data_IF_347769621983
#
_entry.id   IF_347769621983
#
_cell.length_a   1.000
_cell.length_b   1.000
_cell.length_c   1.000
_cell.angle_alpha   90.00
_cell.angle_beta   90.00
_cell.angle_gamma   90.00
#
_symmetry.space_group_name_H-M   'P 1'
#
loop_
_entity.id
_entity.type
_entity.pdbx_description
1 polymer ?
#
# COMPACT_ATOMS: atom_id res chain seq x y z
N UNK A 1 2.74 -13.99 -8.80
CA UNK A 1 2.22 -14.76 -9.54
C UNK A 1 1.94 -14.63 -11.22
N UNK A 2 2.26 -15.56 -12.18
CA UNK A 2 2.23 -14.99 -13.49
C UNK A 2 0.95 -14.36 -14.07
N UNK A 3 0.54 -13.77 -15.06
CA UNK A 3 -0.72 -13.53 -15.69
C UNK A 3 -0.12 -13.16 -17.27
N UNK A 4 -0.72 -13.47 -18.19
CA UNK A 4 -0.25 -13.07 -19.48
C UNK A 4 -1.36 -13.05 -20.29
N UNK A 5 -1.13 -12.06 -20.88
CA UNK A 5 -2.22 -11.48 -22.15
C UNK A 5 -2.53 -12.90 -23.35
N UNK A 6 -3.52 -13.29 -23.37
CA UNK A 6 -3.63 -14.89 -24.32
C UNK A 6 -5.06 -14.59 -25.22
N UNK A 7 -5.38 -14.43 -26.68
CA UNK A 7 -6.67 -15.23 -27.04
C UNK A 7 -7.75 -13.81 -26.87
N UNK A 8 -7.12 -12.26 -26.81
CA UNK A 8 -7.77 -11.17 -26.41
C UNK A 8 -8.47 -11.22 -24.99
N UNK A 9 -7.96 -11.95 -23.96
CA UNK A 9 -8.26 -11.97 -22.77
C UNK A 9 -6.75 -12.27 -21.41
N UNK A 10 -7.06 -12.76 -20.40
CA UNK A 10 -5.98 -12.88 -19.71
C UNK A 10 -5.84 -14.45 -19.19
N UNK A 11 -4.79 -14.70 -18.53
CA UNK A 11 -4.50 -15.79 -17.74
C UNK A 11 -3.84 -15.80 -16.70
N UNK A 12 -4.07 -16.39 -15.28
CA UNK A 12 -3.18 -16.13 -14.02
C UNK A 12 -2.79 -17.57 -14.13
N UNK A 13 -1.62 -17.98 -13.31
CA UNK A 13 -1.09 -19.14 -13.27
C UNK A 13 -0.45 -18.87 -11.54
N UNK A 14 -1.15 -19.48 -11.16
CA UNK A 14 -0.97 -19.82 -9.57
C UNK A 14 -0.50 -21.21 -9.61
N UNK A 15 1.03 -20.96 -9.64
CA UNK A 15 1.81 -22.43 -9.54
C UNK A 15 2.00 -23.38 -8.56
N UNK A 16 2.00 -22.24 -7.20
CA UNK A 16 1.66 -22.91 -5.91
C UNK A 16 0.52 -23.71 -5.56
N UNK A 17 -0.47 -23.82 -6.46
CA UNK A 17 -1.95 -24.46 -6.20
C UNK A 17 -2.49 -25.51 -8.00
N UNK A 18 -1.52 -25.33 -8.40
CA UNK A 18 -1.86 -25.88 -9.58
C UNK A 18 -3.06 -25.36 -10.78
N UNK A 19 -3.53 -24.57 -10.29
CA UNK A 19 -4.56 -23.52 -10.32
C UNK A 19 -4.33 -22.77 -11.66
N UNK A 20 -5.25 -22.73 -12.71
CA UNK A 20 -5.14 -21.68 -14.45
C UNK A 20 -6.30 -20.98 -13.88
N UNK A 21 -6.43 -19.66 -14.45
CA UNK A 21 -7.54 -18.82 -14.31
C UNK A 21 -7.58 -17.50 -15.46
N UNK A 22 -9.21 -17.77 -16.19
CA UNK A 22 -8.71 -17.00 -17.22
C UNK A 22 -10.32 -16.22 -17.45
N UNK A 23 -10.03 -14.81 -17.81
CA UNK A 23 -10.97 -13.93 -17.37
C UNK A 23 -10.92 -13.14 -18.68
N UNK A 24 -11.95 -12.45 -19.56
CA UNK A 24 -11.88 -11.36 -21.06
C UNK A 24 -11.24 -10.16 -20.58
N UNK A 25 -11.02 -9.66 -19.05
CA UNK A 25 -10.54 -8.34 -18.72
C UNK A 25 -9.60 -8.83 -17.11
N UNK A 26 -8.56 -7.77 -17.03
CA UNK A 26 -7.81 -8.36 -15.61
C UNK A 26 -8.55 -7.56 -14.65
N UNK A 27 -9.73 -6.64 -14.47
CA UNK A 27 -10.42 -6.20 -13.00
C UNK A 27 -11.01 -7.88 -13.06
N UNK A 28 -12.13 -8.54 -13.09
CA UNK A 28 -12.48 -9.91 -12.83
C UNK A 28 -11.43 -10.73 -12.49
N UNK A 29 -10.17 -11.13 -13.79
CA UNK A 29 -9.59 -11.75 -13.35
C UNK A 29 -9.07 -11.79 -11.95
N UNK A 30 -8.74 -10.38 -11.39
CA UNK A 30 -8.03 -10.07 -10.08
C UNK A 30 -9.02 -10.38 -8.98
N UNK A 31 -9.94 -10.16 -8.91
CA UNK A 31 -11.75 -10.66 -8.41
C UNK A 31 -11.69 -12.09 -7.96
N UNK A 32 -11.45 -12.68 -8.85
CA UNK A 32 -11.18 -14.17 -8.93
C UNK A 32 -9.63 -14.75 -8.02
N UNK A 33 -8.80 -13.96 -8.66
CA UNK A 33 -7.40 -14.18 -7.69
C UNK A 33 -7.86 -13.43 -6.13
N UNK A 34 -8.37 -12.85 -6.04
CA UNK A 34 -8.05 -12.35 -4.39
C UNK A 34 -9.68 -13.24 -3.57
N UNK A 35 -10.44 -13.63 -4.70
CA UNK A 35 -11.50 -14.79 -3.57
C UNK A 35 -10.49 -16.07 -3.57
N UNK A 36 -9.91 -16.48 -4.48
CA UNK A 36 -9.43 -17.63 -4.62
C UNK A 36 -8.10 -18.08 -3.56
N UNK A 37 -6.99 -16.33 -3.01
CA UNK A 37 -6.20 -16.56 -2.36
C UNK A 37 -6.75 -15.92 -0.87
N UNK A 38 -7.73 -15.82 -0.86
CA UNK A 38 -8.37 -15.28 0.79
C UNK A 38 -7.98 -13.73 1.15
N UNK A 39 -7.61 -12.54 -0.02
CA UNK A 39 -6.16 -11.71 -0.03
C UNK A 39 -7.27 -10.60 -0.60
N UNK A 40 -6.68 -9.36 0.10
CA UNK A 40 -6.70 -7.86 -0.48
C UNK A 40 -6.38 -7.51 -1.47
N UNK A 41 -4.89 -7.70 -1.79
CA UNK A 41 -3.68 -8.06 -2.43
C UNK A 41 -3.15 -9.07 -2.85
N UNK A 42 -2.66 -9.17 -4.53
CA UNK A 42 -1.81 -10.40 -4.85
C UNK A 42 -1.05 -9.44 -5.96
N UNK A 43 0.42 -10.19 -5.17
CA UNK A 43 1.51 -9.61 -6.77
C UNK A 43 1.51 -10.57 -7.93
N UNK A 44 1.33 -9.60 -9.25
CA UNK A 44 1.31 -10.43 -10.33
C UNK A 44 2.98 -9.49 -11.04
N UNK A 45 3.61 -10.52 -11.47
CA UNK A 45 4.03 -10.41 -13.02
C UNK A 45 3.26 -9.98 -14.01
N UNK A 46 2.91 -9.46 -14.89
CA UNK A 46 2.78 -9.19 -16.21
C UNK A 46 3.26 -9.45 -17.69
N UNK A 47 2.77 -10.49 -18.27
CA UNK A 47 3.36 -10.55 -19.62
C UNK A 47 2.44 -9.60 -20.76
N UNK A 48 2.32 -8.66 -21.04
CA UNK A 48 1.37 -7.86 -21.84
C UNK A 48 1.39 -8.45 -23.29
N UNK A 49 2.75 -8.97 -23.51
CA UNK A 49 3.22 -8.93 -24.92
C UNK A 49 3.64 -7.94 -25.82
N UNK A 50 3.98 -6.11 -24.42
CA UNK A 50 4.59 -5.37 -25.01
C UNK A 50 5.48 -5.75 -24.11
N UNK A 51 6.79 -5.51 -24.24
CA UNK A 51 8.40 -5.68 -23.24
C UNK A 51 8.39 -4.56 -22.40
N UNK A 52 8.06 -3.16 -23.51
CA UNK A 52 7.96 -1.53 -22.66
C UNK A 52 6.91 -1.40 -21.79
N UNK A 53 5.86 -1.92 -22.06
CA UNK A 53 5.25 -1.65 -21.25
C UNK A 53 5.29 -2.76 -19.82
N UNK A 54 5.58 -3.72 -19.81
CA UNK A 54 5.91 -5.05 -18.89
C UNK A 54 7.26 -4.48 -18.06
N UNK A 55 7.78 -3.61 -18.42
CA UNK A 55 9.24 -3.44 -18.00
C UNK A 55 8.49 -2.09 -17.47
N UNK A 56 7.89 -1.00 -17.86
CA UNK A 56 7.44 0.32 -16.75
C UNK A 56 6.21 -0.33 -16.02
N UNK A 57 5.48 -1.26 -16.20
CA UNK A 57 4.34 -1.73 -15.11
C UNK A 57 5.17 -2.42 -13.90
N UNK A 58 6.36 -2.67 -14.33
CA UNK A 58 7.04 -3.64 -13.13
C UNK A 58 7.81 -2.68 -12.02
N UNK A 59 8.40 -0.99 -13.16
CA UNK A 59 9.21 -0.18 -12.53
C UNK A 59 7.96 0.78 -11.43
N UNK A 60 6.84 1.32 -11.85
CA UNK A 60 5.55 2.08 -11.26
C UNK A 60 5.19 1.03 -9.84
N UNK A 61 5.13 -0.45 -10.02
CA UNK A 61 4.90 -0.63 -9.29
C UNK A 61 6.00 -1.11 -8.09
N UNK A 62 6.74 -1.36 -8.60
CA UNK A 62 8.43 -1.13 -7.35
C UNK A 62 8.39 0.18 -6.56
N UNK A 63 8.02 1.49 -7.64
CA UNK A 63 8.44 2.54 -6.66
C UNK A 63 7.09 2.80 -6.23
N UNK A 64 6.24 2.44 -6.55
CA UNK A 64 4.54 2.87 -5.86
C UNK A 64 4.89 1.57 -4.28
N UNK A 65 5.52 0.84 -4.43
CA UNK A 65 6.33 -0.33 -2.68
C UNK A 65 6.65 0.51 -2.27
N UNK A 66 7.91 1.19 -3.06
CA UNK A 66 9.03 1.94 -2.15
C UNK A 66 8.03 3.03 -1.33
N UNK A 67 8.05 4.15 -2.29
CA UNK A 67 7.17 4.58 -1.27
C UNK A 67 5.85 5.00 -0.60
N UNK A 68 5.45 3.93 -0.53
CA UNK A 68 4.42 3.15 0.56
C UNK A 68 5.01 2.82 1.66
N UNK A 69 6.15 2.21 1.86
CA UNK A 69 7.37 1.82 2.52
C UNK A 69 7.79 2.78 3.39
N UNK A 70 8.15 4.18 2.84
CA UNK A 70 8.57 5.11 3.39
C UNK A 70 7.62 6.08 3.62
N UNK A 71 6.42 6.45 2.98
CA UNK A 71 5.30 6.68 3.67
C UNK A 71 4.83 5.91 5.24
N UNK A 72 4.74 4.71 5.05
CA UNK A 72 4.46 4.06 6.86
C UNK A 72 5.73 4.32 7.49
N UNK A 73 6.82 4.30 7.28
CA UNK A 73 8.01 4.33 8.04
C UNK A 73 8.03 6.26 8.54
N UNK A 74 7.45 6.84 7.56
CA UNK A 74 7.46 8.57 8.07
C UNK A 74 6.57 8.58 9.41
N UNK A 75 5.14 8.07 8.52
CA UNK A 75 4.11 8.08 9.65
C UNK A 75 4.17 7.27 11.03
N UNK A 76 5.21 6.44 11.44
CA UNK A 76 5.77 5.93 12.67
C UNK A 76 7.03 6.54 12.92
N UNK A 77 7.62 7.37 12.54
CA UNK A 77 8.39 8.36 13.17
C UNK A 77 7.89 9.26 13.31
N UNK A 78 6.69 10.30 12.82
CA UNK A 78 6.39 11.12 13.22
C UNK A 78 5.52 10.71 14.63
N UNK A 79 4.43 9.66 14.60
CA UNK A 79 4.11 9.48 15.76
C UNK A 79 4.69 9.07 17.07
N UNK A 80 5.97 8.93 17.04
CA UNK A 80 7.12 8.60 17.58
C UNK A 80 7.55 10.48 18.10
N UNK A 81 8.06 11.54 17.79
CA UNK A 81 8.07 12.53 17.59
C UNK A 81 7.25 13.37 18.12
N UNK A 82 5.75 12.72 18.31
CA UNK A 82 4.94 13.56 18.92
C UNK A 82 4.61 13.12 19.91
N UNK A 83 5.18 12.24 20.66
CA UNK A 83 5.14 11.70 21.79
C UNK A 83 6.41 12.23 22.76
N UNK A 84 7.50 12.41 22.05
CA UNK A 84 8.60 13.06 22.93
C UNK A 84 7.99 14.63 23.67
N UNK A 85 8.44 14.40 25.07
CA UNK A 85 8.09 15.51 25.73
C UNK A 85 9.10 17.31 25.08
N UNK A 86 10.43 17.10 24.25
CA UNK A 86 10.73 17.48 23.86
C UNK A 86 10.56 18.41 22.78
N UNK A 87 9.31 17.90 22.47
CA UNK A 87 8.72 18.44 21.04
C UNK A 87 8.07 19.71 20.91
N UNK A 88 7.73 20.37 22.30
CA UNK A 88 7.62 21.75 22.19
C UNK A 88 5.41 21.57 22.09
N UNK A 89 5.13 22.94 21.78
CA UNK A 89 3.76 23.43 21.53
C UNK A 89 3.26 22.51 20.08
N UNK A 90 2.10 22.34 19.91
CA UNK A 90 1.52 21.87 18.72
C UNK A 90 1.80 22.83 17.50
N UNK A 91 2.31 24.21 17.56
CA UNK A 91 2.81 24.55 16.12
C UNK A 91 4.44 24.38 16.14
N UNK A 92 5.41 24.55 17.30
CA UNK A 92 6.51 23.77 16.88
C UNK A 92 7.01 22.67 16.38
N UNK A 93 5.52 21.43 16.91
CA UNK A 93 6.17 20.25 16.06
C UNK A 93 5.37 20.40 14.68
N UNK A 94 4.60 21.52 14.64
CA UNK A 94 4.29 21.20 12.89
C UNK A 94 5.40 21.71 12.42
N UNK A 95 6.40 23.04 12.57
CA UNK A 95 7.20 23.45 12.01
C UNK A 95 8.46 22.33 11.88
N UNK A 96 9.07 21.74 13.41
CA UNK A 96 9.84 20.35 13.08
C UNK A 96 9.72 19.18 12.17
N UNK A 97 8.00 18.83 12.40
CA UNK A 97 7.99 17.53 11.25
C UNK A 97 7.55 18.39 9.81
N UNK A 98 7.63 19.86 9.59
CA UNK A 98 6.84 19.90 8.20
C UNK A 98 5.32 19.56 8.07
N UNK A 99 4.67 19.53 8.90
CA UNK A 99 3.33 19.27 8.84
C UNK A 99 2.59 20.56 9.02
N UNK A 100 1.16 20.73 8.76
CA UNK A 100 0.11 21.54 8.94
C UNK A 100 -0.15 22.07 10.29
N UNK A 101 -0.50 22.25 11.60
CA UNK A 101 -0.83 22.68 12.51
C UNK A 101 -1.65 21.45 13.15
N UNK A 102 -2.99 22.15 12.02
CA UNK A 102 -3.80 21.40 11.44
C UNK A 102 -4.01 19.73 11.86
N UNK A 103 -2.70 19.08 11.11
CA UNK A 103 -2.59 17.87 10.79
C UNK A 103 -1.76 17.13 12.06
N UNK A 104 -0.77 18.01 12.67
CA UNK A 104 -0.51 17.73 13.87
C UNK A 104 -1.61 17.42 14.94
N UNK A 105 -2.47 18.56 15.45
CA UNK A 105 -3.38 18.63 16.10
C UNK A 105 -4.37 16.77 15.51
N UNK A 106 -4.99 16.86 14.60
CA UNK A 106 -5.74 15.50 14.50
C UNK A 106 -5.10 14.30 14.86
N UNK A 107 -3.57 14.39 14.30
CA UNK A 107 -2.59 12.87 14.81
C UNK A 107 -2.57 13.30 16.48
N UNK A 108 -2.58 13.91 17.25
CA UNK A 108 -2.31 13.82 18.81
C UNK A 108 -3.83 13.34 19.00
N UNK A 109 -4.98 13.98 18.25
CA UNK A 109 -6.12 13.50 19.07
C UNK A 109 -6.69 12.09 18.55
N UNK A 110 -5.84 11.60 17.89
CA UNK A 110 -6.11 9.95 17.38
C UNK A 110 -5.25 9.18 17.52
N UNK A 111 -4.28 9.47 18.06
CA UNK A 111 -2.36 9.22 18.37
C UNK A 111 -2.18 8.66 19.96
N UNK A 112 -3.05 9.46 21.02
CA UNK A 112 -3.22 9.17 22.19
C UNK A 112 -4.06 8.10 22.45
N UNK A 113 -3.62 6.81 23.51
CA UNK A 113 -4.93 6.27 24.14
C UNK A 113 -5.79 7.21 25.03
N UNK A 114 -6.84 6.85 24.84
CA UNK A 114 -7.82 7.99 25.68
C UNK A 114 -7.40 7.82 27.25
N UNK A 115 -6.43 8.82 27.33
CA UNK A 115 -6.22 8.70 28.90
C UNK A 115 -7.64 9.16 29.96
N UNK A 116 -9.08 8.60 29.27
CA UNK A 116 -10.13 8.24 29.97
C UNK A 116 -10.54 7.28 30.54
N UNK A 117 -9.86 6.52 31.55
CA UNK A 117 -10.25 5.25 32.41
C UNK A 117 -9.47 5.64 33.78
N UNK A 118 -9.67 6.58 34.87
CA UNK A 118 -9.48 6.65 35.89
C UNK A 118 -11.28 6.24 36.68
N UNK A 119 -11.39 5.57 37.43
CA UNK A 119 -12.45 5.63 38.42
C UNK A 119 -13.58 5.77 38.21
#
# INVERSE_FOLDING_TARGET
MLVIREGGGWLAEVAALGVVRRARCLVTLDHQMRDLLGTNSVDYQFQTGDAELDRLVMQIRSAKGAAGRYEERARRLTRRALLLPSGGSGRDLAVLLGLSHQRVHQLMRHGLPNAEGEA
#
